data_IF_731106599539
#
_entry.id   IF_731106599539
#
_cell.length_a   1.000
_cell.length_b   1.000
_cell.length_c   1.000
_cell.angle_alpha   90.00
_cell.angle_beta   90.00
_cell.angle_gamma   90.00
#
_symmetry.space_group_name_H-M   'P 1'
#
loop_
_entity.id
_entity.type
_entity.pdbx_description
1 polymer ?
#
# COMPACT_ATOMS: atom_id res chain seq x y z
N UNK A 1 23.00 -12.44 -7.33
CA UNK A 1 21.98 -12.14 -6.15
C UNK A 1 20.20 -12.00 -5.71
N UNK A 2 20.97 -12.84 -4.47
CA UNK A 2 19.75 -13.72 -4.23
C UNK A 2 18.26 -12.87 -3.40
N UNK A 3 18.40 -11.49 -3.60
CA UNK A 3 17.68 -10.69 -3.47
C UNK A 3 16.10 -10.75 -4.27
N UNK A 4 16.39 -11.04 -5.65
CA UNK A 4 15.59 -11.05 -6.45
C UNK A 4 14.44 -12.42 -6.50
N UNK A 5 15.36 -13.27 -6.07
CA UNK A 5 14.84 -14.77 -5.48
C UNK A 5 13.01 -14.79 -5.94
N UNK A 6 12.28 -15.83 -6.12
CA UNK A 6 10.74 -16.04 -6.13
C UNK A 6 11.31 -16.06 -4.49
N UNK A 7 10.19 -16.17 -3.91
CA UNK A 7 9.52 -15.81 -2.07
C UNK A 7 10.47 -15.00 -1.45
N UNK A 8 11.11 -13.72 -2.24
CA UNK A 8 11.84 -12.72 -1.48
C UNK A 8 11.07 -11.78 -1.44
N UNK A 9 10.50 -11.65 0.15
CA UNK A 9 9.96 -9.97 0.11
C UNK A 9 10.59 -9.00 -0.29
N UNK A 10 11.66 -8.77 -0.56
CA UNK A 10 12.17 -7.35 -1.02
C UNK A 10 12.08 -7.64 -2.39
N UNK A 11 11.87 -8.33 -3.42
CA UNK A 11 11.03 -8.56 -4.83
C UNK A 11 9.97 -7.54 -4.53
N UNK A 12 9.35 -8.27 -3.70
CA UNK A 12 7.43 -7.87 -3.62
C UNK A 12 7.11 -6.32 -3.12
N UNK A 13 8.30 -5.92 -2.12
CA UNK A 13 8.53 -4.48 -2.20
C UNK A 13 9.00 -3.69 -2.88
N UNK A 14 9.87 -4.02 -3.76
CA UNK A 14 10.47 -3.15 -5.23
C UNK A 14 9.35 -2.86 -6.02
N UNK A 15 8.63 -4.03 -6.36
CA UNK A 15 7.37 -4.08 -7.09
C UNK A 15 6.69 -3.12 -7.05
N UNK A 16 5.66 -3.45 -5.32
CA UNK A 16 4.93 -2.93 -5.28
C UNK A 16 5.12 -1.50 -4.82
N UNK A 17 6.50 -0.52 -4.43
CA UNK A 17 6.94 0.19 -4.31
C UNK A 17 6.94 1.08 -5.77
N UNK A 18 7.65 0.24 -6.85
CA UNK A 18 7.51 1.14 -8.52
C UNK A 18 6.07 0.97 -8.55
N UNK A 19 5.13 0.17 -8.75
CA UNK A 19 3.73 0.63 -8.84
C UNK A 19 3.04 1.88 -8.06
N UNK A 20 3.42 2.22 -6.68
CA UNK A 20 2.69 3.29 -6.02
C UNK A 20 3.51 4.61 -6.46
N UNK A 21 5.14 4.54 -6.94
CA UNK A 21 5.53 5.46 -7.44
C UNK A 21 5.30 5.87 -8.65
N UNK A 22 4.71 4.96 -9.88
CA UNK A 22 4.16 4.89 -10.81
C UNK A 22 2.78 5.89 -10.84
N UNK A 23 1.77 5.02 -10.15
CA UNK A 23 0.42 5.73 -9.57
C UNK A 23 0.54 7.05 -9.56
N UNK A 24 1.45 7.51 -8.31
CA UNK A 24 1.62 8.80 -7.58
C UNK A 24 2.17 9.84 -8.74
N UNK A 25 2.93 9.19 -9.61
CA UNK A 25 3.71 10.43 -11.38
C UNK A 25 2.41 10.25 -11.80
N UNK A 26 1.78 8.98 -12.73
CA UNK A 26 0.93 9.68 -13.28
C UNK A 26 -0.48 10.57 -12.92
N UNK A 27 -0.64 10.59 -11.55
CA UNK A 27 -1.85 11.24 -10.64
C UNK A 27 -1.49 12.85 -10.77
N UNK A 28 -0.41 13.07 -10.61
CA UNK A 28 0.51 14.07 -10.92
C UNK A 28 0.36 14.69 -12.11
N UNK A 29 0.76 14.11 -13.17
CA UNK A 29 0.61 14.58 -14.63
C UNK A 29 -0.77 14.58 -15.14
N UNK A 30 -2.52 13.94 -14.68
CA UNK A 30 -3.50 13.94 -15.07
C UNK A 30 -4.20 15.55 -14.12
N UNK A 31 -3.56 15.76 -12.98
CA UNK A 31 -3.57 16.79 -11.95
C UNK A 31 -3.50 17.26 -13.11
N UNK A 32 -2.05 17.94 -13.63
CA UNK A 32 -1.39 18.84 -14.20
C UNK A 32 -2.14 19.03 -15.69
N UNK A 33 -2.72 18.05 -16.09
CA UNK A 33 -3.42 18.24 -17.48
C UNK A 33 -4.91 18.57 -17.62
N UNK A 34 -5.54 18.94 -16.59
CA UNK A 34 -6.81 18.79 -16.75
C UNK A 34 -7.99 17.43 -16.61
N UNK A 35 -7.36 16.31 -16.66
CA UNK A 35 -8.01 14.95 -16.79
C UNK A 35 -8.86 14.53 -15.97
N UNK A 36 -9.57 15.40 -14.90
CA UNK A 36 -10.25 14.95 -14.28
C UNK A 36 -10.43 13.75 -14.07
N UNK A 37 -11.64 12.67 -14.55
CA UNK A 37 -11.78 11.39 -14.54
C UNK A 37 -10.90 10.62 -14.37
N UNK A 38 -9.90 10.74 -15.27
CA UNK A 38 -8.58 9.50 -15.32
C UNK A 38 -7.90 10.07 -13.73
N UNK A 39 -7.63 11.44 -13.36
CA UNK A 39 -7.03 11.82 -12.10
C UNK A 39 -8.09 10.91 -10.62
N UNK A 40 -9.06 10.99 -10.89
CA UNK A 40 -10.01 10.29 -9.77
C UNK A 40 -9.66 8.90 -9.95
N UNK A 41 -9.91 8.22 -10.99
CA UNK A 41 -9.21 6.74 -10.92
C UNK A 41 -8.07 5.98 -10.70
N UNK A 42 -7.02 6.91 -10.89
CA UNK A 42 -5.82 6.73 -10.13
C UNK A 42 -5.54 6.99 -9.23
N UNK A 43 -6.45 8.01 -8.62
CA UNK A 43 -6.08 8.51 -7.04
C UNK A 43 -6.91 7.68 -6.20
N UNK A 44 -7.92 6.55 -6.75
CA UNK A 44 -8.81 5.18 -5.79
C UNK A 44 -8.18 4.05 -6.28
N UNK A 45 -6.99 3.99 -7.27
CA UNK A 45 -6.06 3.20 -7.29
C UNK A 45 -4.84 3.32 -6.57
N UNK A 46 -4.53 4.16 -5.92
CA UNK A 46 -3.53 5.07 -5.43
C UNK A 46 -3.88 4.06 -3.57
N UNK A 47 -5.38 5.19 -3.13
CA UNK A 47 -5.71 4.65 -1.68
C UNK A 47 -6.03 2.86 -1.91
N UNK A 48 -6.34 2.39 -2.82
CA UNK A 48 -6.29 0.37 -2.46
C UNK A 48 -5.14 0.04 -2.74
N UNK A 49 -4.28 0.51 -3.44
CA UNK A 49 -2.62 -0.26 -2.96
C UNK A 49 -2.16 0.29 -1.58
N UNK A 50 -2.61 1.35 -1.48
CA UNK A 50 -1.62 1.67 -0.29
C UNK A 50 -2.31 1.20 1.11
N UNK A 51 -3.85 1.39 1.20
CA UNK A 51 -4.48 0.62 2.22
C UNK A 51 -3.98 -1.19 1.82
N UNK A 52 -3.17 -1.43 0.64
CA UNK A 52 -3.17 -3.19 0.64
C UNK A 52 -2.00 -3.67 0.20
N UNK A 53 -0.89 -2.22 0.79
CA UNK A 53 0.42 -2.99 0.37
C UNK A 53 0.94 -4.37 1.42
N UNK A 54 0.67 -4.54 1.94
CA UNK A 54 1.32 -5.62 2.31
C UNK A 54 0.70 -7.44 1.55
N UNK A 55 -0.45 -7.19 1.83
CA UNK A 55 -0.64 -8.23 0.57
C UNK A 55 -0.68 -8.09 -1.13
N UNK A 56 -0.04 -6.75 -1.27
CA UNK A 56 0.75 -6.04 -2.79
C UNK A 56 1.74 -6.99 -2.53
N UNK A 57 2.86 -6.29 -1.55
CA UNK A 57 4.20 -7.17 -1.46
C UNK A 57 4.09 -8.78 -1.51
N UNK A 58 3.15 -9.74 -0.70
CA UNK A 58 3.46 -10.83 -1.22
C UNK A 58 2.91 -11.45 -2.32
N UNK A 59 1.67 -10.63 -3.19
CA UNK A 59 1.27 -11.08 -4.42
C UNK A 59 2.65 -10.94 -5.32
N UNK A 60 2.92 -10.09 -5.46
CA UNK A 60 4.36 -9.35 -6.16
C UNK A 60 5.78 -9.85 -6.09
N UNK A 61 5.47 -10.39 -4.50
CA UNK A 61 6.75 -11.18 -4.35
C UNK A 61 7.05 -12.67 -4.88
N UNK A 62 5.41 -13.19 -4.87
CA UNK A 62 5.29 -14.88 -5.33
C UNK A 62 5.56 -15.26 -3.80
N UNK A 63 5.28 -15.06 -2.27
CA UNK A 63 5.85 -15.66 -1.68
C UNK A 63 4.93 -16.71 -0.92
N UNK A 64 5.26 -17.86 -1.17
CA UNK A 64 4.44 -19.34 -1.00
C UNK A 64 4.68 -19.37 0.64
N UNK A 65 5.85 -19.06 1.04
CA UNK A 65 6.05 -19.81 2.58
C UNK A 65 5.65 -18.98 3.50
N UNK A 66 5.10 -19.65 4.53
CA UNK A 66 4.14 -18.98 5.48
C UNK A 66 4.58 -18.33 6.28
N UNK A 67 5.92 -18.58 6.79
CA UNK A 67 6.95 -17.23 7.93
C UNK A 67 6.98 -16.37 7.05
N UNK A 68 7.92 -16.48 5.76
CA UNK A 68 8.09 -15.19 4.62
C UNK A 68 6.97 -14.23 4.23
N UNK A 69 5.73 -14.90 4.11
CA UNK A 69 4.48 -14.29 4.13
C UNK A 69 4.34 -13.58 5.29
N UNK A 70 4.14 -13.85 6.29
CA UNK A 70 3.85 -13.29 7.54
C UNK A 70 5.21 -12.44 7.92
N UNK A 71 6.17 -12.52 7.79
CA UNK A 71 6.91 -11.30 7.50
C UNK A 71 7.11 -9.87 6.48
N UNK A 72 6.44 -9.94 5.25
CA UNK A 72 5.81 -9.52 4.16
C UNK A 72 5.07 -8.61 4.80
N UNK A 73 3.74 -9.15 5.19
CA UNK A 73 2.67 -8.49 5.90
C UNK A 73 3.17 -7.25 7.15
N UNK A 74 3.91 -8.17 8.23
CA UNK A 74 4.54 -7.22 8.55
C UNK A 74 5.10 -5.70 8.63
N UNK A 75 6.07 -5.96 7.95
CA UNK A 75 6.34 -5.15 6.80
C UNK A 75 5.44 -4.50 5.91
N UNK A 76 4.88 -5.00 5.38
CA UNK A 76 3.65 -4.30 4.78
C UNK A 76 2.99 -3.36 5.73
N UNK A 77 2.21 -3.25 6.82
CA UNK A 77 1.79 -2.58 7.86
C UNK A 77 2.75 -1.67 8.19
N UNK A 78 4.03 -1.59 8.36
CA UNK A 78 4.90 -0.50 8.68
C UNK A 78 5.05 0.54 7.87
N UNK A 79 5.01 -0.07 6.58
CA UNK A 79 4.69 1.09 5.09
C UNK A 79 3.70 1.70 5.30
N UNK A 80 2.17 0.80 5.18
CA UNK A 80 1.12 1.59 5.10
C UNK A 80 0.78 2.41 6.31
N UNK A 81 1.48 2.22 7.44
CA UNK A 81 1.09 3.60 7.99
C UNK A 81 0.95 4.91 7.52
N UNK A 82 2.85 4.98 7.37
CA UNK A 82 2.83 6.67 6.95
C UNK A 82 2.22 6.91 5.83
N UNK A 83 1.61 5.69 5.02
CA UNK A 83 1.23 6.21 3.27
C UNK A 83 0.06 6.57 3.48
N UNK A 84 -0.54 5.86 4.29
CA UNK A 84 -1.84 6.29 5.12
C UNK A 84 -2.20 7.77 5.61
N UNK A 85 -1.04 8.02 6.43
CA UNK A 85 -1.58 8.95 7.09
C UNK A 85 -1.65 10.42 6.20
N UNK A 86 -0.53 10.13 5.06
CA UNK A 86 -0.67 11.23 3.68
C UNK A 86 -1.77 10.85 3.20
N UNK A 87 -2.74 9.47 2.86
CA UNK A 87 -3.68 9.53 2.20
C UNK A 87 -4.41 10.39 2.87
N UNK A 88 -4.93 9.93 4.06
CA UNK A 88 -5.83 10.74 4.98
C UNK A 88 -5.35 12.39 4.97
N UNK A 89 -4.23 13.08 4.77
CA UNK A 89 -4.03 14.38 4.78
C UNK A 89 -4.59 14.78 2.93
N UNK A 90 -4.21 13.74 2.32
CA UNK A 90 -5.17 14.45 1.13
C UNK A 90 -6.34 14.09 0.74
N UNK A 91 -7.15 13.08 1.30
CA UNK A 91 -8.37 13.33 1.84
C UNK A 91 -8.87 14.47 2.41
N UNK A 92 -8.50 15.06 3.69
CA UNK A 92 -8.58 16.67 4.53
C UNK A 92 -8.65 17.64 3.38
N UNK A 93 -8.18 17.50 2.22
CA UNK A 93 -8.11 18.67 1.58
C UNK A 93 -6.76 19.57 1.81
N UNK A 94 -5.81 18.74 2.15
CA UNK A 94 -4.54 19.27 2.33
C UNK A 94 -4.44 20.15 3.71
N UNK A 95 -5.36 19.69 4.68
CA UNK A 95 -5.60 20.06 5.97
C UNK A 95 -5.54 19.34 7.00
N UNK A 96 -4.86 19.61 7.92
CA UNK A 96 -4.61 18.92 9.32
C UNK A 96 -5.61 18.54 10.29
N UNK A 97 -6.42 17.03 9.37
CA UNK A 97 -7.59 16.56 10.53
C UNK A 97 -7.21 15.88 10.46
N UNK A 98 -7.10 15.04 11.94
CA UNK A 98 -6.45 14.44 13.05
C UNK A 98 -7.69 13.40 12.84
N UNK A 99 -8.79 13.37 12.87
CA UNK A 99 -10.16 12.11 12.78
C UNK A 99 -10.01 11.61 11.13
N UNK A 100 -9.58 12.60 9.76
CA UNK A 100 -9.27 12.13 8.88
C UNK A 100 -8.14 11.03 8.79
N UNK A 101 -7.00 11.43 8.95
CA UNK A 101 -5.51 10.78 9.20
C UNK A 101 -5.84 9.50 10.05
N UNK A 102 -6.40 9.79 11.02
CA UNK A 102 -6.51 8.84 12.25
C UNK A 102 -7.32 7.42 11.33
N UNK A 103 -8.72 7.67 10.95
CA UNK A 103 -9.63 6.84 10.53
C UNK A 103 -9.16 6.06 9.34
N UNK A 104 -8.00 6.53 8.09
CA UNK A 104 -7.04 6.03 7.66
C UNK A 104 -6.27 4.84 8.22
N UNK A 105 -5.42 5.56 8.99
CA UNK A 105 -4.20 4.95 9.77
C UNK A 105 -4.95 3.23 10.58
N UNK A 106 -5.83 3.43 11.02
CA UNK A 106 -7.63 2.36 11.65
C UNK A 106 -7.70 1.68 10.86
N UNK A 107 -8.30 2.01 9.50
CA UNK A 107 -8.83 0.82 8.62
C UNK A 107 -7.24 0.25 7.87
N UNK A 108 -6.36 0.76 7.25
CA UNK A 108 -5.19 0.13 6.99
C UNK A 108 -4.85 -0.80 8.14
N UNK A 109 -4.38 -0.32 9.26
CA UNK A 109 -4.20 -1.40 10.70
C UNK A 109 -4.75 -2.47 10.71
N UNK A 110 -6.41 -2.43 10.50
CA UNK A 110 -7.42 -3.14 10.67
C UNK A 110 -7.39 -4.34 9.35
N UNK A 111 -6.91 -4.22 8.77
CA UNK A 111 -6.81 -4.69 7.43
C UNK A 111 -5.44 -5.57 7.34
N UNK A 112 -4.30 -4.87 7.51
CA UNK A 112 -2.95 -5.64 7.43
C UNK A 112 -3.07 -6.56 8.75
N UNK A 113 -4.39 -6.85 9.69
CA UNK A 113 -3.98 -7.16 11.60
C UNK A 113 -4.73 -8.79 10.83
N UNK A 114 -6.18 -7.92 10.01
CA UNK A 114 -7.07 -9.67 9.35
C UNK A 114 -6.01 -10.42 8.80
N UNK A 115 -4.99 -9.53 7.39
CA UNK A 115 -4.74 -10.44 6.66
C UNK A 115 -3.40 -11.40 7.38
N UNK A 116 -2.68 -10.82 8.27
CA UNK A 116 -1.67 -11.67 9.05
C UNK A 116 -2.47 -12.82 10.22
N UNK A 117 -3.61 -12.55 10.52
CA UNK A 117 -4.33 -13.40 11.31
C UNK A 117 -4.88 -14.75 10.34
N UNK A 118 -5.37 -14.18 9.32
CA UNK A 118 -5.71 -15.10 8.16
C UNK A 118 -4.49 -16.51 7.82
N UNK A 119 -3.13 -16.01 8.41
CA UNK A 119 -2.31 -16.76 7.82
C UNK A 119 -1.75 -17.24 9.13
N UNK A 120 -1.91 -17.01 10.00
CA UNK A 120 -1.62 -17.82 11.47
C UNK A 120 -2.91 -18.77 11.81
N UNK A 121 -3.97 -18.99 11.10
CA UNK A 121 -4.91 -20.07 11.13
C UNK A 121 -4.97 -21.28 10.43
N UNK A 122 -4.01 -21.20 9.48
CA UNK A 122 -3.58 -21.94 8.60
C UNK A 122 -2.25 -22.90 8.89
#
# INVERSE_FOLDING_TARGET
MEWFSKDGYWRGILLSASLFVSLFLIHIILAANGYMTLFKIVAILITIHAIAVGPTIVLFGQISNLQTKTVALKIGLIIAIPLNIGLGWAYAEMMFSIATMASFVVLTTALHLLAIRRTGSL
#
